data_IF_762993813361
#
_entry.id   IF_762993813361
#
_cell.length_a   1.000
_cell.length_b   1.000
_cell.length_c   1.000
_cell.angle_alpha   90.00
_cell.angle_beta   90.00
_cell.angle_gamma   90.00
#
_symmetry.space_group_name_H-M   'P 1'
#
loop_
_entity.id
_entity.type
_entity.pdbx_description
1 polymer ?
#
# COMPACT_ATOMS: atom_id res chain seq x y z
N UNK A 1 -15.48 -3.14 -9.67
CA UNK A 1 -14.01 -3.45 -9.00
C UNK A 1 -13.35 -4.42 -9.91
N UNK A 2 -12.32 -4.76 -9.97
CA UNK A 2 -11.34 -5.72 -10.80
C UNK A 2 -11.11 -6.70 -9.89
N UNK A 3 -11.48 -8.07 -10.53
CA UNK A 3 -11.09 -9.64 -10.01
C UNK A 3 -9.60 -9.38 -10.35
N UNK A 4 -9.00 -10.23 -9.40
CA UNK A 4 -7.54 -10.89 -9.90
C UNK A 4 -6.36 -10.47 -8.91
N UNK A 5 -5.43 -11.14 -9.01
CA UNK A 5 -4.13 -10.60 -8.47
C UNK A 5 -4.18 -9.16 -8.01
N UNK A 6 -3.22 -9.07 -7.14
CA UNK A 6 -2.93 -7.63 -6.87
C UNK A 6 -1.99 -6.93 -7.94
N UNK A 7 -1.03 -8.10 -8.39
CA UNK A 7 0.19 -7.83 -9.19
C UNK A 7 -0.17 -7.25 -10.43
N UNK A 8 -1.13 -7.86 -10.92
CA UNK A 8 -1.95 -7.82 -12.22
C UNK A 8 -2.61 -6.42 -11.90
N UNK A 9 -3.66 -6.45 -10.93
CA UNK A 9 -4.59 -5.22 -10.88
C UNK A 9 -4.39 -3.98 -10.69
N UNK A 10 -3.24 -3.94 -9.90
CA UNK A 10 -2.64 -2.47 -9.61
C UNK A 10 -2.06 -1.69 -10.98
N UNK A 11 -1.14 -2.43 -11.54
CA UNK A 11 -0.45 -1.81 -12.87
C UNK A 11 -1.55 -1.48 -13.60
N UNK A 12 -2.43 -2.08 -13.90
CA UNK A 12 -3.53 -1.77 -15.06
C UNK A 12 -4.56 -0.95 -14.35
N UNK A 13 -4.96 -1.03 -13.13
CA UNK A 13 -5.46 0.34 -12.76
C UNK A 13 -4.81 1.95 -12.92
N UNK A 14 -3.12 1.53 -12.02
CA UNK A 14 -2.52 3.01 -12.10
C UNK A 14 -2.53 3.52 -13.39
N UNK A 15 -2.06 2.83 -14.24
CA UNK A 15 -2.36 3.07 -16.39
C UNK A 15 -3.94 3.71 -16.73
N UNK A 16 -4.62 3.50 -16.03
CA UNK A 16 -6.04 3.96 -16.50
C UNK A 16 -5.99 5.43 -15.72
N UNK A 17 -5.58 5.89 -15.19
CA UNK A 17 -5.41 6.85 -14.33
C UNK A 17 -4.45 7.83 -14.53
N UNK A 18 -5.06 9.01 -14.79
CA UNK A 18 -3.84 10.41 -15.47
C UNK A 18 -2.81 10.20 -14.43
N UNK A 19 -1.62 10.85 -14.96
CA UNK A 19 -0.79 10.85 -14.16
C UNK A 19 -0.50 12.24 -13.25
N UNK A 20 -0.99 12.97 -13.30
CA UNK A 20 -1.22 13.96 -12.38
C UNK A 20 -2.35 13.97 -11.08
N UNK A 21 -3.13 12.73 -11.21
CA UNK A 21 -3.82 12.76 -9.98
C UNK A 21 -2.80 11.69 -9.16
N UNK A 22 -3.37 12.30 -8.21
CA UNK A 22 -2.77 11.48 -7.02
C UNK A 22 -3.22 10.21 -6.49
N UNK A 23 -2.94 9.08 -6.54
CA UNK A 23 -4.01 7.60 -6.10
C UNK A 23 -3.11 6.99 -4.52
N UNK A 24 -3.80 6.54 -4.49
CA UNK A 24 -3.98 5.59 -2.72
C UNK A 24 -4.28 4.51 -3.06
N UNK A 25 -3.03 3.70 -2.65
CA UNK A 25 -3.73 2.10 -2.75
C UNK A 25 -4.14 1.83 -1.04
N UNK A 26 -5.37 1.40 -0.92
CA UNK A 26 -5.35 0.75 0.68
C UNK A 26 -5.54 -0.56 0.64
N UNK A 27 -5.25 -1.26 1.56
CA UNK A 27 -5.07 -2.77 1.69
C UNK A 27 -5.00 -3.01 3.29
N UNK A 28 -5.87 -4.21 3.57
CA UNK A 28 -5.78 -4.44 4.85
C UNK A 28 -5.21 -6.28 4.98
N UNK A 29 -4.83 -6.79 5.43
CA UNK A 29 -4.27 -8.61 5.22
C UNK A 29 -4.59 -9.04 3.51
N UNK A 30 -4.20 -8.20 2.97
CA UNK A 30 -3.31 -8.73 1.39
C UNK A 30 -2.39 -9.27 0.84
N UNK A 31 -1.42 -8.54 1.88
CA UNK A 31 -0.17 -9.10 1.36
C UNK A 31 0.36 -10.20 2.53
N UNK A 32 -0.36 -10.62 3.63
CA UNK A 32 -0.17 -11.91 4.04
C UNK A 32 -0.34 -13.12 3.32
N UNK A 33 -1.41 -13.05 1.92
CA UNK A 33 -1.49 -14.24 1.10
C UNK A 33 -0.41 -14.64 0.34
N UNK A 34 0.34 -13.42 0.26
CA UNK A 34 1.49 -13.38 -0.56
C UNK A 34 2.86 -13.71 -0.36
N UNK A 35 3.57 -14.75 -0.98
CA UNK A 35 4.91 -15.40 -0.90
C UNK A 35 5.68 -13.80 -0.62
N UNK A 36 7.45 -14.21 0.02
CA UNK A 36 7.74 -12.98 0.10
C UNK A 36 8.48 -12.83 -1.48
N UNK A 37 8.75 -13.13 -2.50
CA UNK A 37 8.77 -13.09 -3.58
C UNK A 37 7.69 -12.39 -4.28
N UNK A 38 6.29 -12.67 -4.17
CA UNK A 38 5.23 -11.37 -4.41
C UNK A 38 5.18 -9.93 -3.80
N UNK A 39 5.82 -10.14 -2.84
CA UNK A 39 5.35 -9.07 -1.75
C UNK A 39 7.04 -8.13 -1.96
N UNK A 40 7.96 -8.34 -2.45
CA UNK A 40 8.74 -7.64 -3.24
C UNK A 40 8.24 -7.20 -4.85
N UNK A 41 7.66 -7.49 -5.22
CA UNK A 41 7.33 -7.52 -6.98
C UNK A 41 6.53 -6.99 -6.89
N UNK A 42 5.34 -7.10 -6.09
CA UNK A 42 4.00 -5.83 -5.23
C UNK A 42 5.02 -4.11 -5.19
N UNK A 43 5.89 -4.06 -4.45
CA UNK A 43 6.77 -3.17 -4.05
C UNK A 43 7.33 -2.45 -5.03
N UNK A 44 8.10 -2.88 -5.96
CA UNK A 44 9.09 -2.70 -6.95
C UNK A 44 7.58 -2.20 -8.53
N UNK A 45 6.98 -2.63 -8.42
CA UNK A 45 5.87 -2.61 -9.20
C UNK A 45 5.09 -0.60 -8.89
N UNK A 46 5.38 -0.29 -7.39
CA UNK A 46 4.68 0.85 -6.65
C UNK A 46 5.94 1.87 -7.24
N UNK A 47 7.13 1.16 -6.70
CA UNK A 47 8.00 2.05 -6.88
C UNK A 47 8.53 2.60 -8.80
N UNK A 48 8.29 1.66 -9.39
CA UNK A 48 8.61 1.88 -10.86
C UNK A 48 7.56 2.98 -11.14
N UNK A 49 6.05 2.00 -11.03
CA UNK A 49 5.14 3.37 -11.34
C UNK A 49 5.04 4.54 -11.07
N UNK A 50 5.88 5.04 -9.52
CA UNK A 50 6.01 6.27 -8.91
C UNK A 50 7.14 7.32 -10.09
N UNK A 51 7.70 6.84 -11.16
CA UNK A 51 8.75 7.89 -11.73
C UNK A 51 8.34 8.96 -12.33
N UNK A 52 6.65 8.90 -12.90
CA UNK A 52 5.73 9.83 -13.10
C UNK A 52 4.70 10.32 -12.21
N UNK A 53 4.39 9.86 -11.01
CA UNK A 53 3.45 10.41 -10.45
C UNK A 53 3.75 10.09 -8.71
N UNK A 54 3.28 10.63 -8.43
CA UNK A 54 2.42 10.16 -6.60
C UNK A 54 2.08 9.37 -6.38
N UNK A 55 2.40 8.28 -5.85
CA UNK A 55 1.36 7.12 -5.44
C UNK A 55 1.78 7.01 -3.78
N UNK A 56 0.32 6.60 -3.26
CA UNK A 56 0.25 6.53 -1.65
C UNK A 56 -0.04 5.04 -1.73
N UNK A 57 0.75 4.45 -0.51
CA UNK A 57 0.36 2.82 -0.46
C UNK A 57 0.13 2.86 1.84
N UNK A 58 -1.62 2.79 1.71
CA UNK A 58 -2.21 2.57 3.15
C UNK A 58 -2.42 1.16 3.57
N UNK A 59 -1.33 0.41 4.28
CA UNK A 59 -1.25 -0.69 4.49
C UNK A 59 -1.85 -0.54 6.14
N UNK A 60 -2.50 -1.73 6.40
CA UNK A 60 -2.51 -2.48 7.90
C UNK A 60 -2.53 -4.03 7.70
N UNK A 61 -0.95 -4.38 8.22
CA UNK A 61 -0.95 -5.68 7.60
C UNK A 61 0.17 -6.24 8.58
N UNK A 62 -0.85 -6.72 9.78
CA UNK A 62 -0.04 -7.18 10.81
C UNK A 62 0.22 -8.41 10.71
N UNK A 63 1.70 -8.82 11.36
CA UNK A 63 2.00 -9.78 12.19
C UNK A 63 1.62 -10.44 13.70
N UNK A 64 1.68 -9.18 14.23
CA UNK A 64 0.91 -9.43 15.52
C UNK A 64 -0.16 -8.23 16.02
N UNK A 65 -0.65 -8.29 16.96
CA UNK A 65 -0.96 -6.86 17.05
C UNK A 65 -1.03 -6.33 18.62
N UNK A 66 -1.06 -4.87 19.39
CA UNK A 66 -1.31 -4.28 17.81
C UNK A 66 -0.67 -3.65 16.83
N UNK A 67 -1.30 -2.97 15.84
CA UNK A 67 -0.70 -3.26 14.92
C UNK A 67 -0.52 -1.73 14.13
N UNK A 68 0.68 -1.32 12.94
CA UNK A 68 0.89 0.47 12.89
C UNK A 68 0.00 -0.15 11.65
N UNK A 69 -0.98 1.28 11.14
CA UNK A 69 -1.83 1.47 10.31
C UNK A 69 0.07 2.61 9.30
N UNK A 70 0.32 1.57 8.37
CA UNK A 70 1.30 2.20 8.18
C UNK A 70 1.26 3.49 6.14
N UNK A 71 1.46 4.54 6.49
CA UNK A 71 1.71 4.99 4.81
C UNK A 71 2.81 5.42 4.28
N UNK A 72 3.41 4.42 3.16
CA UNK A 72 4.05 4.46 2.52
C UNK A 72 3.86 5.95 0.89
N UNK A 73 4.97 6.95 1.11
CA UNK A 73 4.50 7.65 -0.06
C UNK A 73 5.76 7.71 -1.46
N UNK A 74 5.14 7.32 -2.43
CA UNK A 74 6.27 6.93 -3.32
C UNK A 74 6.13 8.31 -4.55
N UNK A 75 7.58 8.70 -4.49
CA UNK A 75 7.66 9.88 -5.52
C UNK A 75 8.82 9.77 -6.38
N UNK A 76 8.91 9.83 -7.43
CA UNK A 76 10.35 9.55 -8.55
C UNK A 76 11.00 8.25 -7.98
N UNK A 77 10.22 7.20 -7.89
CA UNK A 77 11.34 5.75 -7.57
C UNK A 77 11.56 5.86 -6.22
N UNK A 78 11.43 6.49 -5.51
CA UNK A 78 11.71 6.75 -4.08
C UNK A 78 10.16 6.32 -2.70
N UNK A 79 10.35 5.85 -2.08
CA UNK A 79 9.72 5.49 -1.08
C UNK A 79 10.15 6.09 0.34
N UNK A 80 9.04 7.06 0.89
CA UNK A 80 9.46 7.09 2.14
C UNK A 80 7.72 6.99 3.37
N UNK A 81 8.05 6.36 4.42
CA UNK A 81 7.19 5.47 5.29
C UNK A 81 6.80 6.44 6.46
N UNK A 82 5.48 6.76 6.51
CA UNK A 82 5.34 6.59 8.22
C UNK A 82 3.97 6.15 8.56
N UNK A 83 3.96 5.64 10.27
CA UNK A 83 2.48 5.12 10.80
C UNK A 83 1.83 6.40 10.94
N UNK A 84 0.72 5.98 10.69
CA UNK A 84 -0.39 7.06 11.26
C UNK A 84 -1.20 6.80 12.38
N UNK A 85 -1.37 5.51 12.75
CA UNK A 85 -1.98 4.98 13.60
C UNK A 85 -1.72 3.46 14.31
N UNK A 86 -1.81 3.24 15.76
CA UNK A 86 -1.50 2.08 16.13
C UNK A 86 -3.29 1.45 16.39
N UNK A 87 -3.61 -0.07 15.80
CA UNK A 87 -4.59 -0.77 15.64
C UNK A 87 -4.74 -1.57 16.29
N UNK A 88 -5.59 -1.84 16.84
CA UNK A 88 -6.36 -2.93 17.61
C UNK A 88 -6.68 -4.27 16.56
N UNK A 89 -6.63 -5.47 17.62
CA UNK A 89 -7.22 -6.59 16.42
C UNK A 89 -8.89 -6.28 16.19
N UNK A 90 -9.05 -6.86 14.78
CA UNK A 90 -10.51 -6.63 14.67
C UNK A 90 -11.79 -5.16 14.89
N UNK A 91 -10.66 -4.20 14.61
CA UNK A 91 -11.02 -2.76 15.17
C UNK A 91 -11.49 -2.38 15.94
N UNK A 92 -11.28 -3.13 17.07
CA UNK A 92 -11.83 -2.78 18.37
C UNK A 92 -11.19 -1.64 18.78
N UNK A 93 -10.18 -0.81 18.86
CA UNK A 93 -10.11 0.43 18.71
C UNK A 93 -8.82 0.97 17.30
N UNK A 94 -8.56 2.49 17.88
CA UNK A 94 -7.70 3.01 16.49
C UNK A 94 -7.00 4.09 17.61
N UNK A 95 -5.71 4.21 17.76
CA UNK A 95 -5.16 5.61 18.29
C UNK A 95 -4.39 6.10 17.24
N UNK A 96 -4.19 7.46 16.94
CA UNK A 96 -4.04 7.98 16.04
C UNK A 96 -2.48 8.59 16.72
N UNK A 97 -1.75 8.87 15.82
CA UNK A 97 -0.07 9.23 16.13
C UNK A 97 -0.02 10.46 15.68
N UNK A 98 0.21 11.59 16.51
CA UNK A 98 0.45 12.77 15.92
C UNK A 98 1.64 13.22 15.66
#
# INVERSE_FOLDING_TARGET
>A
MFPGNALEVVPRALKAIMPDVPVLLFHSFVLNQFTDADRAHYFSILANMSANRCLYDLALEPSDWPAPMTLTKYENGKSSERSLAICDHLGRWMEWIA
#
